data_IF_824484055457
#
_entry.id   IF_824484055457
#
_cell.length_a   1.000
_cell.length_b   1.000
_cell.length_c   1.000
_cell.angle_alpha   90.00
_cell.angle_beta   90.00
_cell.angle_gamma   90.00
#
_symmetry.space_group_name_H-M   'P 1'
#
loop_
_entity.id
_entity.type
_entity.pdbx_description
1 polymer ?
#
# COMPACT_ATOMS: atom_id res chain seq x y z
N UNK A 1 0.44 6.34 11.38
CA UNK A 1 0.87 5.42 12.28
C UNK A 1 -0.11 4.36 12.59
N UNK A 2 -0.58 4.63 13.75
CA UNK A 2 -1.84 3.76 14.19
C UNK A 2 -2.61 3.02 13.33
N UNK A 3 -3.54 4.03 12.53
CA UNK A 3 -4.48 3.87 12.11
C UNK A 3 -3.91 2.70 10.60
N UNK A 4 -2.63 3.51 10.12
CA UNK A 4 -2.05 2.74 9.33
C UNK A 4 -1.69 1.16 9.78
N UNK A 5 -0.83 0.87 10.66
CA UNK A 5 -0.93 -0.04 10.94
C UNK A 5 -2.02 -1.05 11.14
N UNK A 6 -2.68 -0.87 11.85
CA UNK A 6 -3.94 -1.36 11.46
C UNK A 6 -4.92 -2.15 10.72
N UNK A 7 -4.59 -0.94 9.28
CA UNK A 7 -5.35 -1.09 8.24
C UNK A 7 -4.84 -1.92 7.82
N UNK A 8 -3.20 -2.48 7.86
CA UNK A 8 -2.13 -2.96 6.88
C UNK A 8 -2.10 -4.12 7.45
N UNK A 9 -2.59 -4.63 9.05
CA UNK A 9 -2.69 -5.62 9.60
C UNK A 9 -4.44 -6.49 9.36
N UNK A 10 -5.12 -5.67 8.95
CA UNK A 10 -6.17 -6.20 8.45
C UNK A 10 -6.30 -6.61 6.79
N UNK A 11 -6.16 -5.77 6.20
CA UNK A 11 -6.27 -5.77 4.86
C UNK A 11 -5.45 -6.50 3.84
N UNK A 12 -4.21 -6.53 4.79
CA UNK A 12 -3.37 -7.66 3.72
C UNK A 12 -2.46 -8.64 5.28
N UNK A 13 -2.85 -9.22 5.95
CA UNK A 13 -2.62 -9.84 6.99
C UNK A 13 -0.84 -9.23 7.62
N UNK A 14 -0.90 -8.05 7.62
CA UNK A 14 1.16 -7.97 7.83
C UNK A 14 0.40 -8.53 9.84
N UNK A 15 1.89 -8.52 10.19
CA UNK A 15 2.23 -8.51 11.72
C UNK A 15 3.12 -7.68 12.00
N UNK A 16 3.04 -7.40 12.80
CA UNK A 16 3.65 -6.46 13.95
C UNK A 16 5.10 -7.27 14.10
N UNK A 17 6.49 -7.11 13.79
CA UNK A 17 7.75 -7.95 14.06
C UNK A 17 8.54 -7.20 15.13
N UNK A 18 8.83 -5.60 14.90
CA UNK A 18 9.57 -4.76 15.53
C UNK A 18 8.80 -3.80 15.97
N UNK A 19 8.87 -2.79 16.84
CA UNK A 19 8.75 -1.63 17.11
C UNK A 19 10.12 -0.97 17.99
N UNK A 20 10.28 0.66 17.80
CA UNK A 20 11.54 1.04 18.14
C UNK A 20 11.11 2.42 18.16
N UNK A 21 12.16 3.00 18.81
CA UNK A 21 12.04 4.80 18.71
C UNK A 21 13.75 4.87 18.78
N UNK A 22 13.63 6.61 18.17
CA UNK A 22 15.43 6.88 18.39
C UNK A 22 14.71 8.49 18.84
N UNK A 23 15.73 8.29 20.40
CA UNK A 23 15.12 9.85 21.16
C UNK A 23 15.16 10.66 20.23
N UNK A 24 16.91 10.94 19.86
CA UNK A 24 17.33 11.99 18.97
C UNK A 24 16.64 12.67 18.25
N UNK A 25 16.52 11.72 16.97
CA UNK A 25 15.53 12.41 16.03
C UNK A 25 14.25 12.38 16.53
N UNK A 26 13.54 12.44 17.37
CA UNK A 26 12.46 11.44 17.76
C UNK A 26 11.25 11.33 16.64
N UNK A 27 12.18 9.66 16.24
CA UNK A 27 11.29 9.37 15.17
C UNK A 27 10.54 7.71 15.88
N UNK A 28 9.86 7.62 15.55
CA UNK A 28 9.31 6.20 16.25
C UNK A 28 8.82 5.42 14.54
N UNK A 29 8.57 3.78 14.78
CA UNK A 29 8.50 3.29 13.84
C UNK A 29 8.04 1.93 14.12
N UNK A 30 7.62 0.98 13.07
CA UNK A 30 6.43 0.18 13.33
C UNK A 30 7.44 -0.87 12.09
N UNK A 31 7.33 -1.83 12.22
CA UNK A 31 8.11 -3.05 11.17
C UNK A 31 6.99 -3.96 10.93
N UNK A 32 6.48 -3.84 9.86
CA UNK A 32 5.30 -5.38 9.52
C UNK A 32 6.18 -6.19 8.76
N UNK A 33 5.41 -7.13 8.49
CA UNK A 33 5.99 -8.29 8.09
C UNK A 33 4.76 -9.11 7.10
N UNK A 34 4.91 -9.40 6.27
CA UNK A 34 3.92 -10.53 5.94
C UNK A 34 4.36 -12.22 5.48
N UNK A 35 3.40 -12.82 5.66
CA UNK A 35 3.86 -14.28 5.74
C UNK A 35 5.23 -14.67 4.71
N UNK A 36 4.86 -13.86 3.28
CA UNK A 36 5.83 -13.90 2.34
C UNK A 36 6.94 -13.58 2.54
N UNK A 37 7.13 -13.10 3.75
CA UNK A 37 8.88 -12.51 4.13
C UNK A 37 9.10 -10.85 3.65
N UNK A 38 8.33 -10.11 2.98
CA UNK A 38 8.23 -8.88 2.68
C UNK A 38 7.43 -8.14 3.87
N UNK A 39 7.99 -7.10 3.91
CA UNK A 39 7.85 -5.75 5.06
C UNK A 39 7.54 -4.53 4.65
N UNK A 40 6.72 -4.02 5.27
CA UNK A 40 6.51 -2.48 5.60
C UNK A 40 7.01 -1.32 6.59
N UNK A 41 7.39 -0.33 6.58
CA UNK A 41 7.83 -0.34 8.00
C UNK A 41 7.53 1.64 8.16
N UNK A 42 6.88 1.63 8.77
CA UNK A 42 5.58 2.55 8.77
C UNK A 42 6.89 3.44 9.92
N UNK A 43 7.36 4.77 9.77
CA UNK A 43 7.82 5.76 10.49
C UNK A 43 7.06 7.33 11.03
N UNK A 44 7.18 7.45 11.41
CA UNK A 44 6.97 8.92 12.08
C UNK A 44 7.98 10.01 13.04
N UNK A 45 7.65 11.05 12.96
CA UNK A 45 8.11 12.07 13.93
C UNK A 45 7.36 13.43 13.85
N UNK A 46 7.95 13.88 15.18
CA UNK A 46 7.05 15.54 15.17
C UNK A 46 7.12 16.25 14.08
N UNK A 47 6.49 16.90 13.55
CA UNK A 47 6.29 18.16 12.16
C UNK A 47 6.57 17.06 10.96
N UNK A 48 6.28 16.00 10.89
CA UNK A 48 6.17 15.32 9.14
C UNK A 48 4.75 16.08 8.93
N UNK A 49 4.94 16.09 7.98
CA UNK A 49 3.87 16.29 7.19
C UNK A 49 3.43 15.51 5.97
N UNK A 50 2.13 15.35 5.63
CA UNK A 50 1.96 14.09 4.56
C UNK A 50 2.51 14.22 3.06
N UNK A 51 2.93 13.20 2.56
CA UNK A 51 3.57 12.89 1.29
C UNK A 51 2.14 13.39 0.35
N UNK A 52 2.71 13.47 -0.90
CA UNK A 52 1.73 13.55 -2.18
C UNK A 52 0.78 12.30 -2.24
N UNK A 53 -0.79 12.98 -2.51
CA UNK A 53 -2.17 11.97 -2.74
C UNK A 53 -2.26 12.27 -3.71
N UNK A 54 -1.70 11.45 -4.81
CA UNK A 54 -2.38 11.68 -6.49
C UNK A 54 -3.67 11.13 -6.40
N UNK A 55 -4.63 11.28 -6.86
CA UNK A 55 -5.91 10.97 -7.30
C UNK A 55 -5.85 9.62 -8.18
N UNK A 56 -4.65 9.91 -9.13
CA UNK A 56 -4.96 8.50 -9.86
C UNK A 56 -3.42 8.49 -10.19
N UNK A 57 -2.87 7.06 -10.74
CA UNK A 57 -1.33 6.82 -11.30
C UNK A 57 -1.01 7.59 -12.33
N UNK A 58 -1.80 8.58 -13.10
CA UNK A 58 -1.12 9.52 -14.33
C UNK A 58 -0.60 10.68 -13.94
N UNK A 59 -1.50 10.78 -12.51
CA UNK A 59 -0.99 12.13 -12.19
C UNK A 59 0.09 12.09 -11.43
N UNK A 60 -0.33 10.78 -10.87
CA UNK A 60 1.29 10.43 -9.99
C UNK A 60 2.45 11.01 -10.09
N UNK A 61 2.44 10.11 -12.16
CA UNK A 61 4.02 10.60 -12.18
C UNK A 61 4.28 11.92 -12.54
N UNK A 62 3.63 12.99 -12.20
CA UNK A 62 4.30 14.39 -12.44
C UNK A 62 4.98 14.35 -11.55
N UNK A 63 5.49 13.72 -10.31
CA UNK A 63 6.14 14.24 -9.46
C UNK A 63 7.30 12.86 -9.20
N UNK A 64 8.23 12.94 -9.68
CA UNK A 64 9.65 11.96 -9.73
C UNK A 64 9.80 11.91 -8.42
N UNK A 65 10.09 10.02 -8.61
CA UNK A 65 10.18 9.33 -6.98
C UNK A 65 10.23 8.52 -6.57
N UNK A 66 9.71 7.67 -6.02
CA UNK A 66 9.40 6.54 -5.30
C UNK A 66 7.50 6.90 -5.36
N UNK A 67 6.53 5.95 -6.42
CA UNK A 67 5.28 6.15 -6.57
C UNK A 67 4.75 5.42 -5.74
N UNK A 68 4.90 4.13 -5.91
CA UNK A 68 3.59 3.50 -5.26
C UNK A 68 4.72 1.89 -5.33
N UNK A 69 4.03 0.56 -4.96
CA UNK A 69 4.73 -0.39 -5.01
C UNK A 69 3.50 -1.42 -5.82
N UNK A 70 3.64 -2.51 -6.31
CA UNK A 70 2.94 -3.73 -7.36
C UNK A 70 2.93 -4.91 -6.10
N UNK A 71 2.16 -5.75 -6.04
CA UNK A 71 1.70 -6.69 -5.34
C UNK A 71 0.73 -7.84 -6.69
N UNK A 72 1.04 -8.80 -6.60
CA UNK A 72 0.18 -9.94 -7.31
C UNK A 72 -0.56 -10.69 -6.75
N UNK A 73 -1.88 -10.87 -7.64
CA UNK A 73 -3.18 -12.17 -7.02
C UNK A 73 -3.67 -12.59 -7.87
N UNK A 74 -4.11 -13.88 -7.67
CA UNK A 74 -4.51 -14.61 -8.79
C UNK A 74 -6.17 -14.29 -9.21
N UNK A 75 -6.74 -13.34 -8.12
CA UNK A 75 -8.24 -13.13 -7.88
C UNK A 75 -7.96 -11.60 -8.19
N UNK A 76 -8.44 -11.04 -9.10
CA UNK A 76 -8.38 -9.29 -8.66
C UNK A 76 -9.26 -8.83 -8.10
N UNK A 77 -10.74 -8.91 -8.46
CA UNK A 77 -12.04 -8.29 -8.26
C UNK A 77 -12.48 -8.79 -6.79
N UNK A 78 -12.14 -9.72 -6.26
CA UNK A 78 -12.50 -10.13 -4.65
C UNK A 78 -11.22 -9.33 -4.18
N UNK A 79 -9.89 -9.60 -4.02
CA UNK A 79 -8.91 -8.82 -3.47
C UNK A 79 -9.24 -6.82 -3.47
N UNK A 80 -9.84 -6.49 -4.71
CA UNK A 80 -9.87 -4.99 -4.58
C UNK A 80 -11.17 -4.91 -3.90
N UNK A 81 -11.93 -5.80 -4.15
CA UNK A 81 -13.31 -5.59 -3.15
C UNK A 81 -13.04 -5.48 -1.45
N UNK A 82 -11.72 -6.19 -1.17
CA UNK A 82 -12.10 -6.37 0.21
C UNK A 82 -11.07 -5.44 0.54
N UNK A 83 -9.91 -5.07 -0.35
CA UNK A 83 -9.18 -3.97 0.37
C UNK A 83 -10.22 -2.52 0.55
N UNK A 84 -10.78 -2.46 -0.50
CA UNK A 84 -11.95 -1.11 -0.27
C UNK A 84 -12.93 -1.65 0.90
N UNK A 85 -13.40 -2.65 1.54
CA UNK A 85 -14.19 -2.81 2.01
C UNK A 85 -13.24 -2.51 4.03
N UNK A 86 -11.87 -3.26 4.05
CA UNK A 86 -10.93 -2.72 4.67
C UNK A 86 -10.58 -0.76 5.06
N UNK A 87 -11.47 -0.36 3.94
CA UNK A 87 -11.06 1.25 4.28
C UNK A 87 -9.71 2.19 2.97
N UNK A 88 -10.02 1.09 1.82
CA UNK A 88 -8.76 1.24 1.02
C UNK A 88 -9.83 2.64 0.26
N UNK A 89 -9.16 3.46 0.08
CA UNK A 89 -9.24 4.61 -1.49
C UNK A 89 -9.77 4.02 -2.61
N UNK A 90 -10.84 4.00 -3.34
CA UNK A 90 -10.59 3.49 -4.59
C UNK A 90 -9.93 4.09 -5.75
N UNK A 91 -8.91 3.51 -5.83
CA UNK A 91 -8.19 4.61 -7.25
C UNK A 91 -8.45 4.07 -8.50
N UNK A 92 -8.36 3.20 -8.74
CA UNK A 92 -8.96 2.31 -10.02
C UNK A 92 -9.40 1.36 -10.12
N UNK A 93 -10.96 0.77 -10.49
CA UNK A 93 -11.06 -0.30 -10.77
C UNK A 93 -10.78 -0.77 -11.49
N UNK A 94 -10.54 -2.46 -10.95
CA UNK A 94 -10.20 -3.57 -12.50
C UNK A 94 -10.57 -3.76 -13.41
N UNK A 95 -9.33 -3.78 -14.52
CA UNK A 95 -9.21 -3.64 -16.03
C UNK A 95 -8.32 -4.12 -16.68
N UNK A 96 -8.40 -4.02 -17.41
CA UNK A 96 -7.19 -3.87 -18.51
C UNK A 96 -5.71 -3.50 -18.32
N UNK A 97 -4.68 -4.20 -18.24
CA UNK A 97 -3.65 -3.12 -17.57
C UNK A 97 -3.01 -3.12 -19.00
N UNK A 98 -1.67 -2.33 -19.18
CA UNK A 98 -1.04 -1.55 -20.54
C UNK A 98 -0.04 -3.35 -21.18
N UNK A 99 0.03 -4.05 -20.18
CA UNK A 99 0.52 -5.36 -20.11
C UNK A 99 -0.44 -6.17 -21.06
N UNK A 100 -0.24 -6.44 -22.15
CA UNK A 100 -1.30 -7.69 -23.09
C UNK A 100 -1.76 -8.74 -22.15
N UNK A 101 -3.26 -9.02 -22.01
CA UNK A 101 -3.52 -9.88 -21.14
C UNK A 101 -3.78 -9.97 -19.84
N UNK A 102 -3.00 -9.13 -19.15
CA UNK A 102 -2.74 -9.09 -17.77
C UNK A 102 -4.12 -7.59 -17.40
N UNK A 103 -4.69 -7.86 -16.01
CA UNK A 103 -5.37 -7.20 -15.79
C UNK A 103 -5.25 -6.38 -14.25
N UNK A 104 -5.08 -5.43 -14.31
CA UNK A 104 -4.95 -4.53 -13.21
C UNK A 104 -5.92 -3.67 -12.05
N UNK A 105 -5.59 -3.58 -10.83
CA UNK A 105 -6.58 -2.24 -10.17
C UNK A 105 -5.75 -1.27 -9.63
N UNK A 106 -5.73 -0.18 -8.94
CA UNK A 106 -5.53 0.48 -7.79
C UNK A 106 -6.19 0.77 -6.90
N UNK A 107 -5.50 0.99 -5.59
CA UNK A 107 -6.19 1.44 -4.49
C UNK A 107 -5.22 2.01 -3.89
N UNK A 108 -5.82 3.28 -3.02
CA UNK A 108 -4.94 3.88 -1.45
C UNK A 108 -4.89 3.52 -0.54
N UNK A 109 -4.06 3.29 0.28
CA UNK A 109 -4.52 3.41 1.77
C UNK A 109 -4.06 4.58 2.59
N UNK A 110 -4.30 4.07 3.88
CA UNK A 110 -5.05 5.09 4.08
C UNK A 110 -4.27 6.86 4.84
N UNK A 111 -3.28 6.28 4.78
CA UNK A 111 -2.08 7.79 4.17
C UNK A 111 -2.30 8.29 2.62
N UNK A 112 -2.61 7.09 1.99
CA UNK A 112 -2.43 7.70 0.34
C UNK A 112 -1.68 7.54 -0.58
N UNK A 113 -0.87 6.43 0.00
CA UNK A 113 0.23 5.65 -0.98
C UNK A 113 -0.38 4.92 -1.65
N UNK A 114 -0.10 4.93 -3.23
CA UNK A 114 -0.65 3.92 -4.00
C UNK A 114 -0.07 2.49 -3.86
N UNK A 115 -1.02 1.67 -4.15
CA UNK A 115 -0.62 0.23 -4.49
C UNK A 115 -1.16 -0.46 -5.28
N UNK A 116 -0.50 -0.94 -6.43
CA UNK A 116 -1.30 -1.57 -7.95
C UNK A 116 -1.18 -3.04 -7.39
N UNK A 117 -2.67 -3.42 -7.70
CA UNK A 117 -2.50 -5.05 -7.66
C UNK A 117 -2.59 -5.48 -9.21
N UNK A 118 -2.09 -6.50 -9.21
CA UNK A 118 -1.60 -7.10 -10.75
C UNK A 118 -2.40 -8.76 -10.78
N UNK A 119 -3.19 -8.89 -11.92
CA UNK A 119 -3.49 -10.43 -11.90
C UNK A 119 -2.82 -11.04 -12.74
N UNK A 120 -2.38 -12.34 -11.71
CA UNK A 120 -1.54 -12.85 -12.07
C UNK A 120 -1.56 -14.88 -11.68
N UNK A 121 -2.04 -15.51 -12.56
CA UNK A 121 -2.21 -16.78 -12.22
C UNK A 121 -0.87 -17.18 -11.77
N UNK A 122 -1.03 -17.99 -10.43
CA UNK A 122 0.55 -18.70 -9.96
C UNK A 122 0.61 -19.99 -11.22
N UNK A 123 1.66 -20.26 -11.58
CA UNK A 123 2.17 -21.27 -12.03
C UNK A 123 2.52 -22.68 -11.45
#
# INVERSE_FOLDING_TARGET
>A
MAAQTAWYQSALGLKTVFEFRLDGPGLSAVVLEHPHGWRVELLARPGSVPGPRPPDPVTAVLTEGYGHFAVTTPELDPVYGALVAHGAAEVMKPGPSPEPGVRMAWVGDPEGNLIELIEKKTE
#
